data_IF_213820399489
#
_entry.id   IF_213820399489
#
_cell.length_a   1.000
_cell.length_b   1.000
_cell.length_c   1.000
_cell.angle_alpha   90.00
_cell.angle_beta   90.00
_cell.angle_gamma   90.00
#
_symmetry.space_group_name_H-M   'P 1'
#
loop_
_entity.id
_entity.type
_entity.pdbx_description
1 polymer ?
#
# COMPACT_ATOMS: atom_id res chain seq x y z
N UNK A 1 -11.10 13.02 0.99
CA UNK A 1 -10.07 11.67 1.24
C UNK A 1 -10.58 10.78 -0.21
N UNK A 2 -10.04 9.87 -0.50
CA UNK A 2 -10.25 9.10 -1.56
C UNK A 2 -11.26 7.70 -1.20
N UNK A 3 -12.11 7.40 -1.63
CA UNK A 3 -12.59 6.34 -1.70
C UNK A 3 -11.61 5.11 -1.86
N UNK A 4 -10.96 3.94 -0.82
CA UNK A 4 -10.47 2.75 -1.31
C UNK A 4 -11.38 1.48 -1.33
N UNK A 5 -10.92 0.43 -2.41
CA UNK A 5 -11.67 -0.33 -2.94
C UNK A 5 -11.13 -1.21 -2.60
N UNK A 6 -11.31 -2.72 -2.16
CA UNK A 6 -10.80 -4.09 -2.13
C UNK A 6 -10.88 -4.57 -3.55
N UNK A 7 -9.95 -4.98 -4.28
CA UNK A 7 -10.27 -5.34 -5.83
C UNK A 7 -10.78 -6.57 -5.65
N UNK A 8 -10.69 -7.51 -5.02
CA UNK A 8 -11.64 -8.40 -5.58
C UNK A 8 -13.02 -8.10 -5.14
N UNK A 9 -13.36 -6.94 -4.74
CA UNK A 9 -15.14 -6.59 -4.80
C UNK A 9 -15.68 -6.13 -5.43
N UNK A 10 -14.94 -5.07 -6.21
CA UNK A 10 -15.56 -4.12 -6.83
C UNK A 10 -15.05 -4.64 -8.25
N UNK A 11 -15.87 -4.24 -9.78
CA UNK A 11 -15.82 -4.46 -11.04
C UNK A 11 -14.48 -3.84 -11.25
N UNK A 12 -13.57 -4.04 -12.28
CA UNK A 12 -12.02 -3.35 -12.78
C UNK A 12 -13.07 -2.57 -13.69
N UNK A 13 -12.94 -2.23 -14.05
CA UNK A 13 -13.24 -1.27 -15.79
C UNK A 13 -12.31 -0.28 -16.01
N UNK A 14 -11.62 -1.03 -17.71
CA UNK A 14 -10.07 -0.47 -17.56
C UNK A 14 -10.17 0.79 -17.96
N UNK A 15 -11.17 1.66 -18.07
CA UNK A 15 -11.38 3.20 -18.17
C UNK A 15 -11.25 3.97 -16.69
N UNK A 16 -11.49 3.64 -15.38
CA UNK A 16 -11.90 3.71 -14.21
C UNK A 16 -10.14 3.65 -13.34
N UNK A 17 -10.30 4.66 -12.63
CA UNK A 17 -9.35 5.22 -11.27
C UNK A 17 -9.65 4.11 -10.95
N UNK A 18 -8.38 3.24 -10.49
CA UNK A 18 -8.02 1.77 -9.86
C UNK A 18 -7.62 2.19 -8.51
N UNK A 19 -8.72 2.32 -8.13
CA UNK A 19 -8.58 3.11 -6.67
C UNK A 19 -8.23 1.84 -5.57
N UNK A 20 -7.90 0.80 -5.97
CA UNK A 20 -7.36 -0.96 -5.13
C UNK A 20 -5.63 -0.33 -4.86
N UNK A 21 -4.96 0.15 -5.42
CA UNK A 21 -3.41 0.23 -5.28
C UNK A 21 -3.16 1.32 -3.99
N UNK A 22 -2.66 1.13 -3.11
CA UNK A 22 -2.17 1.77 -1.90
C UNK A 22 -0.97 2.42 -1.63
N UNK A 23 -0.57 3.04 -0.96
CA UNK A 23 0.78 2.95 0.08
C UNK A 23 1.00 2.41 0.67
N UNK A 24 1.61 1.82 1.86
CA UNK A 24 1.32 1.60 3.17
C UNK A 24 2.91 1.20 3.35
N UNK A 25 2.98 1.91 5.00
CA UNK A 25 4.42 1.57 5.96
C UNK A 25 4.54 0.79 6.88
N UNK A 26 5.42 -0.11 6.82
CA UNK A 26 5.46 -1.26 7.67
C UNK A 26 7.07 -0.90 8.50
N UNK A 27 7.34 -1.76 9.83
CA UNK A 27 8.19 -1.87 10.34
C UNK A 27 8.80 -3.50 9.91
N UNK A 28 10.06 -3.03 9.36
CA UNK A 28 11.34 -3.97 8.72
C UNK A 28 11.93 -4.14 10.02
N UNK A 29 12.42 -5.38 9.70
CA UNK A 29 13.69 -5.74 10.53
C UNK A 29 15.17 -5.50 9.64
N UNK A 30 15.91 -4.60 10.18
CA UNK A 30 17.01 -4.35 8.98
C UNK A 30 18.03 -5.48 9.34
N UNK A 31 17.92 -6.65 10.22
CA UNK A 31 18.18 -7.91 10.33
C UNK A 31 18.02 -9.08 10.26
N UNK A 32 16.35 -9.13 9.25
CA UNK A 32 15.69 -10.31 9.54
C UNK A 32 16.69 -11.34 9.19
N UNK A 33 17.70 -11.43 8.07
CA UNK A 33 18.54 -12.37 8.14
C UNK A 33 19.45 -12.98 8.70
N UNK A 34 19.45 -12.39 9.76
CA UNK A 34 20.90 -12.50 10.97
C UNK A 34 20.37 -12.71 12.36
N UNK A 35 19.44 -14.30 12.63
CA UNK A 35 19.20 -14.78 13.37
C UNK A 35 19.35 -14.58 14.64
N UNK A 36 21.08 -14.51 14.98
CA UNK A 36 21.47 -13.83 15.99
C UNK A 36 21.24 -12.87 16.22
N UNK A 37 21.38 -11.58 16.06
CA UNK A 37 21.36 -9.88 15.88
C UNK A 37 20.09 -9.95 16.96
N UNK A 38 20.29 -9.02 17.46
CA UNK A 38 18.81 -8.12 18.54
C UNK A 38 18.21 -7.38 17.35
N UNK A 39 16.80 -7.40 17.27
CA UNK A 39 16.07 -6.93 16.07
C UNK A 39 16.23 -5.32 15.96
N UNK A 40 16.07 -4.69 14.88
CA UNK A 40 16.31 -3.11 15.18
C UNK A 40 15.30 -2.92 13.37
N UNK A 41 14.46 -2.26 14.28
CA UNK A 41 13.01 -2.13 13.36
C UNK A 41 13.16 -0.59 12.55
N UNK A 42 13.25 -0.33 11.15
CA UNK A 42 13.14 0.71 10.58
C UNK A 42 11.33 0.82 9.72
N UNK A 43 11.01 1.84 9.69
CA UNK A 43 10.01 1.85 8.95
C UNK A 43 10.34 1.81 7.40
N UNK A 44 9.71 1.27 6.63
CA UNK A 44 9.49 1.25 5.18
C UNK A 44 8.40 1.19 4.82
N UNK A 45 8.27 2.19 3.59
CA UNK A 45 7.45 2.27 2.19
C UNK A 45 7.51 1.14 1.25
N UNK A 46 6.32 1.01 1.19
CA UNK A 46 5.73 0.32 0.15
C UNK A 46 4.74 0.21 -0.44
N UNK A 47 4.70 -0.26 -1.77
CA UNK A 47 3.34 0.07 -2.57
C UNK A 47 2.73 -1.45 -2.99
N UNK A 48 1.35 -1.64 -3.11
CA UNK A 48 0.45 -2.59 -3.68
C UNK A 48 -0.76 -2.48 -3.60
N UNK A 49 -1.39 -3.64 -4.32
CA UNK A 49 -2.90 -3.75 -4.58
C UNK A 49 -3.86 -4.43 -3.32
N UNK A 50 -4.50 -3.47 -2.68
CA UNK A 50 -5.69 -4.02 -1.48
C UNK A 50 -6.19 -5.35 -1.96
N UNK A 51 -6.14 -6.30 -1.87
CA UNK A 51 -6.92 -7.67 -2.16
C UNK A 51 -8.51 -8.01 -1.45
N UNK A 52 -8.33 -7.10 -0.12
CA UNK A 52 -9.22 -7.74 1.08
C UNK A 52 -9.43 -6.62 2.59
N UNK A 53 -10.42 -6.43 2.51
CA UNK A 53 -10.34 -5.59 4.28
C UNK A 53 -10.91 -6.77 5.13
N UNK A 54 -10.29 -7.29 5.94
CA UNK A 54 -10.73 -8.52 6.77
C UNK A 54 -10.61 -7.95 8.54
N UNK A 55 -11.99 -8.02 8.94
CA UNK A 55 -12.71 -7.44 10.10
C UNK A 55 -12.94 -8.31 10.98
N UNK A 56 -11.95 -8.50 12.09
CA UNK A 56 -11.94 -9.44 13.09
C UNK A 56 -12.41 -9.12 14.23
N UNK A 57 -13.45 -9.50 14.57
CA UNK A 57 -14.23 -9.26 15.69
C UNK A 57 -13.24 -10.22 16.96
N UNK A 58 -12.78 -9.79 18.04
CA UNK A 58 -12.03 -10.49 19.53
C UNK A 58 -13.06 -10.71 20.25
N UNK A 59 -13.52 -11.75 20.99
CA UNK A 59 -14.40 -12.09 22.17
C UNK A 59 -13.82 -11.34 23.20
N UNK A 60 -15.01 -10.99 23.88
CA UNK A 60 -14.85 -10.47 25.25
C UNK A 60 -14.05 -10.62 26.46
N UNK A 61 -13.63 -12.00 26.45
CA UNK A 61 -12.54 -12.76 26.79
C UNK A 61 -10.94 -11.86 26.70
N UNK A 62 -10.65 -11.20 25.89
CA UNK A 62 -9.55 -10.38 25.64
C UNK A 62 -10.19 -8.55 25.86
N UNK A 63 -10.76 -8.63 26.57
CA UNK A 63 -11.00 -6.98 26.74
C UNK A 63 -9.88 -5.59 26.74
N UNK A 64 -9.83 -4.74 25.83
CA UNK A 64 -9.14 -3.79 26.23
C UNK A 64 -10.02 -2.58 26.61
N UNK A 65 -9.96 -1.91 27.58
CA UNK A 65 -10.65 -0.96 28.39
C UNK A 65 -12.14 -1.40 27.96
N UNK A 66 -12.80 -2.57 28.18
CA UNK A 66 -14.31 -2.94 28.52
C UNK A 66 -15.15 -3.15 27.28
N UNK A 67 -14.33 -2.81 26.05
CA UNK A 67 -14.78 -3.14 24.98
C UNK A 67 -13.93 -4.10 24.16
N UNK A 68 -14.68 -5.63 23.35
CA UNK A 68 -13.87 -6.69 22.43
C UNK A 68 -13.70 -5.30 21.43
N UNK A 69 -11.89 -5.75 21.29
CA UNK A 69 -11.58 -4.85 20.13
C UNK A 69 -12.18 -5.01 18.73
N UNK A 70 -12.21 -4.70 18.07
CA UNK A 70 -12.43 -4.77 16.56
C UNK A 70 -11.00 -4.51 15.89
N UNK A 71 -10.22 -5.67 15.13
CA UNK A 71 -9.08 -5.33 14.27
C UNK A 71 -9.19 -5.12 13.12
N UNK A 72 -8.63 -4.09 11.84
CA UNK A 72 -9.14 -4.66 10.53
C UNK A 72 -7.58 -4.05 10.06
N UNK A 73 -7.76 -5.87 9.20
CA UNK A 73 -6.42 -5.97 8.87
C UNK A 73 -6.68 -5.62 7.21
N UNK A 74 -5.53 -5.27 6.43
CA UNK A 74 -5.60 -4.96 5.19
C UNK A 74 -4.82 -6.34 4.26
N UNK A 75 -5.43 -7.17 3.34
CA UNK A 75 -4.60 -8.33 2.38
C UNK A 75 -4.40 -7.80 1.25
N UNK A 76 -3.10 -7.44 1.46
CA UNK A 76 -2.70 -6.14 0.21
C UNK A 76 -1.51 -7.68 -0.71
N UNK A 77 -1.64 -7.42 -2.07
CA UNK A 77 -0.69 -8.11 -2.66
C UNK A 77 -0.03 -6.81 -3.27
N UNK A 78 1.35 -6.67 -2.80
CA UNK A 78 2.74 -6.33 -2.93
C UNK A 78 3.53 -5.95 -3.86
N UNK A 79 3.57 -4.63 -4.87
CA UNK A 79 3.97 -4.84 -6.23
C UNK A 79 6.05 -4.78 -6.13
N UNK A 80 6.11 -5.85 -7.01
CA UNK A 80 7.84 -5.54 -7.33
C UNK A 80 8.28 -4.68 -7.66
N UNK A 81 8.30 -3.54 -7.08
CA UNK A 81 8.86 -2.46 -7.06
C UNK A 81 10.26 -2.12 -7.70
N UNK A 82 11.05 -1.93 -8.66
CA UNK A 82 11.67 -1.79 -9.99
C UNK A 82 12.69 -0.85 -9.68
N UNK A 83 12.33 0.01 -9.52
CA UNK A 83 13.19 1.26 -9.67
C UNK A 83 12.26 2.21 -8.99
N UNK A 84 13.09 3.98 -8.92
CA UNK A 84 12.23 5.02 -8.85
C UNK A 84 13.17 6.13 -10.15
N UNK A 85 12.68 7.20 -10.12
CA UNK A 85 13.01 8.19 -11.10
C UNK A 85 13.57 9.56 -10.12
N UNK A 86 14.12 10.75 -10.77
CA UNK A 86 14.64 11.79 -10.09
C UNK A 86 13.10 12.69 -9.36
N UNK A 87 12.32 12.07 -9.69
CA UNK A 87 11.22 12.65 -9.03
C UNK A 87 10.23 12.09 -8.18
N UNK A 88 11.17 11.20 -7.77
CA UNK A 88 10.57 10.00 -6.96
C UNK A 88 9.60 9.00 -7.17
N UNK A 89 8.97 8.82 -8.46
CA UNK A 89 8.29 8.24 -8.95
C UNK A 89 9.02 6.54 -9.11
N UNK A 90 7.77 5.53 -8.45
CA UNK A 90 8.35 4.42 -8.34
C UNK A 90 7.59 3.48 -9.27
N UNK A 91 8.36 2.84 -9.67
CA UNK A 91 7.83 1.71 -10.83
C UNK A 91 7.46 0.58 -10.76
N UNK A 92 6.91 -0.41 -10.83
CA UNK A 92 6.72 -1.95 -11.00
C UNK A 92 6.15 -2.51 -12.54
N UNK A 93 6.21 -3.85 -12.55
CA UNK A 93 6.07 -4.55 -13.40
C UNK A 93 4.87 -5.61 -13.46
N UNK A 94 4.98 -6.15 -11.81
CA UNK A 94 4.04 -7.19 -11.53
C UNK A 94 4.07 -7.17 -9.81
N UNK A 95 3.05 -7.71 -9.69
CA UNK A 95 2.73 -8.20 -7.74
C UNK A 95 3.34 -9.37 -7.89
N UNK A 96 3.91 -9.37 -6.55
CA UNK A 96 4.14 -10.58 -5.73
C UNK A 96 3.30 -11.71 -5.68
N UNK A 97 3.70 -12.75 -5.66
CA UNK A 97 2.62 -14.01 -5.77
C UNK A 97 2.23 -13.76 -4.66
N UNK A 98 2.98 -13.66 -3.22
CA UNK A 98 2.06 -13.71 -1.90
C UNK A 98 1.19 -12.31 -1.76
N UNK A 99 0.34 -12.82 -0.62
CA UNK A 99 -0.33 -11.56 0.05
C UNK A 99 0.11 -11.17 1.76
N UNK A 100 0.17 -10.24 1.80
CA UNK A 100 0.59 -9.60 3.24
C UNK A 100 -0.39 -9.51 3.68
N UNK A 101 -0.68 -9.66 5.03
CA UNK A 101 -2.00 -8.83 5.85
C UNK A 101 -0.73 -7.73 7.23
N UNK A 102 -1.38 -6.83 7.03
CA UNK A 102 -0.47 -6.10 7.81
C UNK A 102 -2.37 -4.79 8.69
N UNK A 103 -1.66 -4.67 9.85
CA UNK A 103 -2.85 -4.01 10.36
C UNK A 103 -3.27 -2.03 9.44
N UNK A 104 -4.36 -1.97 9.22
CA UNK A 104 -5.35 -1.05 8.86
C UNK A 104 -4.72 0.26 8.63
N UNK A 105 -3.97 0.28 9.69
CA UNK A 105 -3.04 2.14 10.51
C UNK A 105 -1.73 1.90 9.47
N UNK A 106 -1.08 0.41 9.34
CA UNK A 106 -0.26 1.03 8.28
C UNK A 106 -0.62 1.14 6.64
N UNK A 107 -2.13 1.60 6.18
CA UNK A 107 -2.13 2.17 4.85
C UNK A 107 -2.14 3.44 5.05
N UNK A 108 -1.62 4.42 4.38
CA UNK A 108 -1.18 5.62 4.41
C UNK A 108 -2.44 6.42 3.27
N UNK A 109 -2.55 6.03 2.06
CA UNK A 109 -3.40 6.39 1.33
C UNK A 109 -3.61 5.64 -0.11
N UNK A 110 -4.42 5.85 -1.15
CA UNK A 110 -4.57 4.81 -2.47
C UNK A 110 -3.35 5.53 -3.37
N UNK A 111 -3.45 5.02 -4.36
CA UNK A 111 -2.13 5.62 -4.94
C UNK A 111 -2.85 5.64 -6.38
N UNK A 112 -2.56 6.17 -7.37
CA UNK A 112 -2.78 6.19 -9.08
C UNK A 112 -1.71 5.23 -9.36
N UNK A 113 -2.11 4.82 -10.46
CA UNK A 113 -1.00 3.99 -11.58
C UNK A 113 -0.91 4.76 -13.02
N UNK A 114 0.23 4.56 -13.60
CA UNK A 114 -0.20 5.02 -15.11
C UNK A 114 1.03 4.09 -15.72
N UNK A 115 0.40 3.28 -16.88
CA UNK A 115 1.05 2.65 -17.51
C UNK A 115 2.40 3.31 -18.72
N UNK A 116 3.12 2.66 -18.80
CA UNK A 116 4.43 3.39 -19.93
C UNK A 116 3.93 2.83 -21.31
N UNK A 117 4.31 3.40 -22.39
CA UNK A 117 3.79 3.39 -23.53
C UNK A 117 3.96 2.23 -24.08
N UNK A 118 4.90 0.70 -23.58
CA UNK A 118 4.78 -0.43 -23.90
C UNK A 118 3.94 -1.20 -23.33
N UNK A 119 3.10 -0.38 -22.04
CA UNK A 119 2.28 -1.31 -21.84
C UNK A 119 2.52 -2.38 -20.35
N UNK A 120 4.53 -2.05 -20.28
CA UNK A 120 4.89 -3.44 -19.61
C UNK A 120 5.14 -2.88 -17.74
N UNK A 121 5.56 -1.35 -17.48
CA UNK A 121 5.97 -1.20 -16.56
C UNK A 121 4.92 -0.15 -16.07
N UNK A 122 4.35 -0.02 -14.65
CA UNK A 122 3.48 1.08 -14.21
C UNK A 122 4.07 1.98 -13.73
N UNK A 123 4.28 3.30 -13.31
CA UNK A 123 4.44 4.23 -12.63
C UNK A 123 3.49 4.81 -11.90
N UNK A 124 3.95 4.20 -10.24
CA UNK A 124 3.11 4.85 -9.16
C UNK A 124 2.83 6.49 -8.83
N UNK A 125 2.00 7.26 -9.18
CA UNK A 125 1.29 8.36 -8.69
C UNK A 125 0.90 8.66 -7.85
N UNK A 126 1.62 9.17 -6.38
CA UNK A 126 1.31 9.56 -4.96
C UNK A 126 0.55 10.75 -5.26
N UNK A 127 -0.24 10.89 -4.99
CA UNK A 127 -1.00 12.32 -4.81
C UNK A 127 -1.10 12.69 -3.59
N UNK A 128 -0.05 12.76 -2.46
CA UNK A 128 -0.29 13.07 -1.11
C UNK A 128 0.69 14.09 -0.83
N UNK A 129 1.94 13.91 -1.72
CA UNK A 129 2.95 14.96 -1.85
C UNK A 129 3.52 16.14 -2.10
N UNK A 130 4.84 17.65 -2.54
CA UNK A 130 4.33 18.11 -3.37
C UNK A 130 3.97 18.41 -4.66
N UNK A 131 4.13 17.19 -5.22
CA UNK A 131 4.26 16.77 -6.91
C UNK A 131 2.68 16.88 -7.02
N UNK A 132 1.54 16.61 -6.09
CA UNK A 132 0.49 16.15 -6.84
C UNK A 132 -0.28 18.14 -7.09
N UNK A 133 0.47 19.12 -6.76
CA UNK A 133 -0.32 20.40 -7.47
C UNK A 133 0.57 20.69 -8.52
N UNK A 134 -0.27 21.06 -9.45
CA UNK A 134 -0.17 22.15 -10.55
C UNK A 134 0.33 23.55 -10.28
N UNK A 135 1.62 23.56 -10.69
CA UNK A 135 2.34 24.91 -10.41
C UNK A 135 2.02 25.90 -11.83
N UNK A 136 1.33 26.40 -11.91
CA UNK A 136 1.61 27.58 -13.16
C UNK A 136 3.01 28.34 -13.12
N UNK A 137 3.70 27.98 -14.07
CA UNK A 137 5.20 28.82 -14.10
C UNK A 137 4.25 29.56 -16.00
N UNK A 138 4.49 31.13 -15.38
CA UNK A 138 3.74 31.60 -16.23
C UNK A 138 5.22 32.18 -16.80
N UNK A 139 5.56 32.50 -17.55
CA UNK A 139 6.57 32.83 -18.62
C UNK A 139 7.05 34.80 -17.95
#
# INVERSE_FOLDING_TARGET
GDTMVAATLAPHYQDLYDASYIWYEVLVDRFAWQWHKEPVFEKRTFFGQLRHIIVLHLSNSVEVDGSAPTIFLAAIQPCKVTGFNNLDMHFFSDLQKSTNMVDMTCVQCVVGRVADSGGRLWAIIDRSGNLARASYNGE
#
